data_IF_304611068749
#
_entry.id   IF_304611068749
#
_cell.length_a   1.000
_cell.length_b   1.000
_cell.length_c   1.000
_cell.angle_alpha   90.00
_cell.angle_beta   90.00
_cell.angle_gamma   90.00
#
_symmetry.space_group_name_H-M   'P 1'
#
loop_
_entity.id
_entity.type
_entity.pdbx_description
1 polymer ?
#
# COMPACT_ATOMS: atom_id res chain seq x y z
N UNK A 1 36.87 -0.79 -48.60
CA UNK A 1 36.05 -1.81 -48.61
C UNK A 1 36.89 -2.79 -47.69
N UNK A 2 35.98 -2.53 -46.67
CA UNK A 2 36.38 -3.47 -45.16
C UNK A 2 35.47 -4.28 -44.78
N UNK A 3 35.83 -5.59 -45.16
CA UNK A 3 34.40 -6.52 -44.50
C UNK A 3 34.32 -6.87 -43.14
N UNK A 4 33.04 -6.54 -43.04
CA UNK A 4 32.50 -6.56 -41.44
C UNK A 4 31.14 -7.97 -41.72
N UNK A 5 32.34 -8.92 -40.73
CA UNK A 5 31.32 -10.56 -40.64
C UNK A 5 32.37 -11.32 -39.21
N UNK A 6 31.97 -10.24 -37.87
CA UNK A 6 32.49 -11.10 -37.04
C UNK A 6 31.58 -10.52 -36.12
N UNK A 7 31.01 -11.19 -35.73
CA UNK A 7 30.17 -11.87 -34.23
C UNK A 7 28.81 -12.53 -34.36
N UNK A 8 29.85 -14.36 -34.78
CA UNK A 8 28.31 -15.52 -34.20
C UNK A 8 28.57 -15.63 -33.40
N UNK A 9 27.60 -15.32 -32.02
CA UNK A 9 27.23 -15.85 -30.58
C UNK A 9 27.13 -17.36 -30.59
N UNK A 10 27.69 -18.11 -30.71
CA UNK A 10 27.78 -19.65 -30.71
C UNK A 10 27.52 -20.04 -29.19
N UNK A 11 26.40 -20.01 -28.52
CA UNK A 11 26.00 -20.11 -27.06
C UNK A 11 25.03 -20.78 -26.84
N UNK A 12 24.24 -21.73 -27.86
CA UNK A 12 22.68 -22.08 -27.74
C UNK A 12 22.76 -23.45 -27.66
N UNK A 13 23.80 -24.90 -27.75
CA UNK A 13 23.29 -26.09 -28.29
C UNK A 13 23.62 -27.42 -26.89
N UNK A 14 24.51 -26.78 -26.07
CA UNK A 14 24.14 -27.43 -24.79
C UNK A 14 22.85 -27.70 -23.78
N UNK A 15 22.00 -26.84 -23.89
CA UNK A 15 20.85 -26.49 -23.03
C UNK A 15 19.49 -27.01 -23.76
N UNK A 16 19.45 -26.67 -24.89
CA UNK A 16 18.88 -27.57 -26.01
C UNK A 16 18.36 -29.41 -25.98
N UNK A 17 20.22 -29.59 -26.31
CA UNK A 17 20.63 -30.94 -25.89
C UNK A 17 19.59 -31.40 -24.57
N UNK A 18 20.50 -30.60 -23.48
CA UNK A 18 19.32 -31.40 -22.02
C UNK A 18 18.26 -31.34 -21.92
N UNK A 19 17.45 -30.03 -22.50
CA UNK A 19 16.37 -29.91 -22.24
C UNK A 19 15.14 -30.94 -23.20
N UNK A 20 15.73 -31.59 -24.45
CA UNK A 20 15.61 -32.40 -25.29
C UNK A 20 15.56 -33.75 -24.65
N UNK A 21 16.45 -34.40 -23.48
CA UNK A 21 16.49 -35.60 -22.99
C UNK A 21 15.82 -35.58 -21.62
N UNK A 22 15.16 -34.33 -21.04
CA UNK A 22 14.47 -34.48 -20.04
C UNK A 22 12.91 -34.36 -20.23
N UNK A 23 12.78 -33.86 -21.78
CA UNK A 23 11.61 -34.28 -21.98
C UNK A 23 11.02 -35.53 -22.51
N UNK A 24 12.36 -36.62 -23.24
CA UNK A 24 12.06 -37.99 -23.66
C UNK A 24 11.92 -38.89 -23.05
N UNK A 25 12.36 -38.72 -21.62
CA UNK A 25 12.03 -39.90 -20.42
C UNK A 25 11.00 -39.59 -19.74
N UNK A 26 9.98 -40.47 -19.89
CA UNK A 26 8.27 -40.44 -18.97
C UNK A 26 8.76 -39.82 -17.26
N UNK A 27 9.97 -40.47 -16.78
CA UNK A 27 10.36 -40.15 -15.16
C UNK A 27 11.07 -39.00 -14.96
N UNK A 28 11.85 -38.49 -16.34
CA UNK A 28 12.64 -36.91 -15.76
C UNK A 28 11.12 -36.28 -15.75
N UNK A 29 10.57 -36.40 -16.69
CA UNK A 29 8.64 -35.32 -17.04
C UNK A 29 8.48 -35.08 -15.84
N UNK A 30 7.86 -36.69 -15.44
CA UNK A 30 6.96 -36.54 -13.85
C UNK A 30 7.95 -35.77 -12.64
N UNK A 31 9.61 -35.90 -12.98
CA UNK A 31 10.31 -35.19 -11.46
C UNK A 31 9.85 -33.46 -11.98
N UNK A 32 10.60 -32.90 -13.04
CA UNK A 32 10.23 -31.86 -13.51
C UNK A 32 8.74 -31.21 -13.20
N UNK A 33 7.78 -32.24 -13.60
CA UNK A 33 6.63 -31.62 -13.39
C UNK A 33 6.14 -31.25 -11.78
N UNK A 34 6.35 -32.72 -11.09
CA UNK A 34 6.41 -32.37 -9.40
C UNK A 34 7.21 -30.96 -9.02
N UNK A 35 8.43 -31.08 -9.26
CA UNK A 35 9.46 -30.04 -8.98
C UNK A 35 9.08 -28.29 -9.15
N UNK A 36 7.90 -28.07 -10.88
CA UNK A 36 7.50 -26.86 -11.00
C UNK A 36 6.23 -26.57 -10.09
N UNK A 37 5.33 -28.10 -9.37
CA UNK A 37 4.50 -27.71 -8.92
C UNK A 37 5.02 -27.57 -7.48
N UNK A 38 6.03 -28.21 -6.59
CA UNK A 38 6.64 -27.61 -5.74
C UNK A 38 7.13 -26.39 -5.59
N UNK A 39 7.58 -25.97 -6.34
CA UNK A 39 7.80 -24.38 -6.49
C UNK A 39 7.00 -23.41 -6.48
N UNK A 40 5.71 -23.65 -7.59
CA UNK A 40 3.80 -22.97 -7.10
C UNK A 40 3.74 -22.67 -5.97
N UNK A 41 4.00 -23.77 -5.34
CA UNK A 41 3.36 -24.38 -3.99
C UNK A 41 3.81 -23.23 -3.28
N UNK A 42 5.46 -23.20 -3.14
CA UNK A 42 6.65 -22.53 -1.94
C UNK A 42 6.08 -21.00 -2.55
N UNK A 43 5.69 -20.94 -3.48
CA UNK A 43 5.41 -19.04 -4.33
C UNK A 43 4.58 -18.72 -3.73
N UNK A 44 3.27 -19.47 -4.38
CA UNK A 44 1.48 -19.19 -4.37
C UNK A 44 0.77 -19.90 -2.57
N UNK A 45 1.07 -20.43 -2.29
CA UNK A 45 0.95 -21.20 -0.57
C UNK A 45 -0.11 -19.97 0.43
N UNK A 46 -0.64 -20.23 1.15
CA UNK A 46 -0.91 -19.14 1.98
C UNK A 46 -0.02 -18.45 3.22
N UNK A 47 1.24 -19.17 3.17
CA UNK A 47 2.30 -18.98 3.81
C UNK A 47 3.67 -18.56 2.78
N UNK A 48 3.12 -18.31 1.40
CA UNK A 48 3.96 -18.31 0.34
C UNK A 48 4.98 -16.50 0.30
N UNK A 49 6.12 -16.60 -0.65
CA UNK A 49 7.07 -15.63 -0.57
C UNK A 49 5.52 -14.13 -1.00
N UNK A 50 5.02 -14.60 -1.81
CA UNK A 50 4.22 -13.44 -2.74
C UNK A 50 3.44 -12.47 -1.54
N UNK A 51 2.33 -13.65 -0.90
CA UNK A 51 1.62 -13.18 0.57
C UNK A 51 2.51 -12.49 1.98
N UNK A 52 3.55 -12.62 1.91
CA UNK A 52 4.54 -11.99 2.75
C UNK A 52 5.15 -10.83 2.35
N UNK A 53 5.54 -10.45 1.38
CA UNK A 53 5.63 -9.14 0.23
C UNK A 53 4.36 -8.41 0.37
N UNK A 54 3.38 -8.65 0.26
CA UNK A 54 1.89 -8.42 0.51
C UNK A 54 1.94 -7.34 1.66
N UNK A 55 1.81 -8.42 2.84
CA UNK A 55 1.45 -8.46 4.02
C UNK A 55 2.94 -7.41 4.39
N UNK A 56 3.98 -7.24 4.11
CA UNK A 56 4.63 -6.25 4.63
C UNK A 56 4.29 -4.75 3.86
N UNK A 57 4.19 -4.79 2.47
CA UNK A 57 3.24 -3.47 1.76
C UNK A 57 2.38 -3.10 3.06
N UNK A 58 1.29 -3.70 3.15
CA UNK A 58 0.37 -2.90 4.01
C UNK A 58 0.79 -3.04 5.29
N UNK A 59 1.72 -3.72 5.95
CA UNK A 59 2.00 -2.98 7.31
C UNK A 59 2.76 -1.96 7.08
N UNK A 60 3.43 -1.74 6.43
CA UNK A 60 4.05 -0.05 6.18
C UNK A 60 2.88 0.95 6.03
N UNK A 61 1.61 0.44 4.86
CA UNK A 61 1.00 2.02 4.58
C UNK A 61 -0.13 1.87 6.05
N UNK A 62 -0.23 1.03 6.44
CA UNK A 62 -1.17 0.82 8.16
C UNK A 62 -0.21 1.70 9.10
N UNK A 63 1.10 1.59 9.23
CA UNK A 63 2.28 2.24 9.55
C UNK A 63 1.81 3.61 9.56
N UNK A 64 2.27 4.06 8.39
CA UNK A 64 2.08 5.47 7.68
C UNK A 64 1.59 6.31 8.31
N UNK A 65 -0.44 5.54 7.94
CA UNK A 65 -1.24 5.89 7.99
C UNK A 65 -2.08 6.22 9.92
N UNK A 66 -1.08 5.61 10.44
CA UNK A 66 -1.20 5.17 11.93
C UNK A 66 -0.49 6.67 12.84
N UNK A 67 0.87 7.01 11.75
CA UNK A 67 1.48 8.11 12.41
C UNK A 67 1.15 9.48 11.85
N UNK A 68 0.15 9.34 10.60
CA UNK A 68 -0.44 10.42 9.93
C UNK A 68 -1.64 10.82 10.63
N UNK A 69 -2.26 9.92 11.78
CA UNK A 69 -3.41 10.31 12.53
C UNK A 69 -2.88 11.09 13.59
N UNK A 70 -2.17 9.96 13.99
CA UNK A 70 -1.58 10.62 15.56
C UNK A 70 -1.19 12.03 15.45
N UNK A 71 0.02 12.55 14.18
CA UNK A 71 0.04 14.08 14.22
C UNK A 71 -0.61 14.98 14.13
N UNK A 72 -1.94 14.75 13.29
CA UNK A 72 -3.73 15.35 12.70
C UNK A 72 -3.29 15.58 14.61
N UNK A 73 -4.08 14.36 15.33
CA UNK A 73 -4.53 14.38 16.58
C UNK A 73 -3.89 15.03 17.49
N UNK A 74 -2.69 15.40 17.37
CA UNK A 74 -1.57 16.02 18.42
C UNK A 74 -1.79 17.75 17.88
N UNK A 75 -1.91 18.10 16.50
CA UNK A 75 -2.00 19.49 16.04
C UNK A 75 -3.30 19.38 16.58
N UNK A 76 -4.73 19.05 16.46
CA UNK A 76 -6.26 19.21 16.65
C UNK A 76 -5.95 19.64 18.44
N UNK A 77 -5.13 18.58 19.47
CA UNK A 77 -5.20 18.72 20.40
C UNK A 77 -4.93 20.19 20.81
N UNK A 78 -3.36 20.34 20.22
CA UNK A 78 -3.04 21.81 20.18
C UNK A 78 -4.32 22.91 20.19
N UNK A 79 -4.29 23.05 19.13
CA UNK A 79 -5.48 23.65 18.83
C UNK A 79 -6.44 24.26 19.80
N UNK A 80 -7.19 22.70 20.45
CA UNK A 80 -8.10 22.97 21.27
C UNK A 80 -7.71 23.69 22.74
N UNK A 81 -6.73 22.82 23.22
CA UNK A 81 -5.53 23.70 24.02
C UNK A 81 -5.75 25.47 23.74
N UNK A 82 -5.29 25.69 23.02
CA UNK A 82 -4.80 27.40 22.09
C UNK A 82 -6.45 27.72 22.65
N UNK A 83 -7.31 27.82 21.65
CA UNK A 83 -8.90 28.08 21.87
C UNK A 83 -10.02 27.67 23.27
N UNK A 84 -9.46 26.67 24.22
CA UNK A 84 -10.44 26.24 25.37
C UNK A 84 -10.21 27.24 26.47
N UNK A 85 -8.97 27.74 26.72
CA UNK A 85 -8.32 29.04 27.33
C UNK A 85 -9.29 30.27 27.27
N UNK A 86 -9.48 30.48 25.97
CA UNK A 86 -10.19 31.95 25.91
C UNK A 86 -12.37 31.49 25.28
N UNK A 87 -12.29 31.73 26.43
CA UNK A 87 -14.33 31.53 26.67
C UNK A 87 -14.69 32.54 25.54
N UNK A 88 -14.24 33.48 25.38
CA UNK A 88 -14.60 34.74 24.03
C UNK A 88 -14.58 34.10 22.87
N UNK A 89 -13.41 33.11 22.84
CA UNK A 89 -13.30 32.64 21.71
C UNK A 89 -14.58 31.69 21.27
N UNK A 90 -14.29 30.44 22.13
CA UNK A 90 -15.33 29.35 22.13
C UNK A 90 -16.89 29.94 21.89
N UNK A 91 -17.46 31.14 22.41
CA UNK A 91 -18.89 31.80 22.24
C UNK A 91 -18.66 32.13 21.20
N UNK A 92 -17.54 32.97 20.74
CA UNK A 92 -17.80 33.33 18.85
C UNK A 92 -17.98 32.61 18.52
N UNK A 93 -17.43 31.07 18.54
CA UNK A 93 -17.23 30.11 17.58
C UNK A 93 -18.65 29.26 17.43
N UNK A 94 -19.17 28.93 18.77
CA UNK A 94 -20.70 28.46 18.83
C UNK A 94 -21.63 29.37 18.76
N UNK A 95 -21.51 30.65 18.66
CA UNK A 95 -22.32 31.63 18.01
C UNK A 95 -22.08 31.91 16.58
N UNK A 96 -21.22 31.63 15.34
CA UNK A 96 -20.88 31.91 14.83
C UNK A 96 -21.59 30.96 13.93
N UNK A 97 -20.53 29.05 14.16
CA UNK A 97 -20.58 28.50 13.51
C UNK A 97 -22.10 27.46 13.80
N UNK A 98 -22.35 27.60 15.04
CA UNK A 98 -23.47 26.68 15.34
C UNK A 98 -24.85 27.02 15.53
N UNK A 99 -24.65 28.57 15.62
CA UNK A 99 -25.96 29.33 16.00
C UNK A 99 -26.54 29.09 17.11
N UNK A 100 -25.58 28.82 18.42
CA UNK A 100 -25.85 28.49 19.40
C UNK A 100 -26.13 29.91 20.13
N UNK A 101 -27.04 29.69 21.19
CA UNK A 101 -27.24 31.61 21.90
C UNK A 101 -27.31 31.11 23.60
N UNK A 102 -27.37 31.52 24.49
CA UNK A 102 -27.19 31.39 26.30
C UNK A 102 -29.38 31.11 26.33
N UNK A 103 -29.74 30.31 27.31
CA UNK A 103 -30.60 30.29 27.81
C UNK A 103 -31.05 31.97 28.29
N UNK A 104 -32.36 32.32 27.66
CA UNK A 104 -32.93 33.75 27.98
C UNK A 104 -32.76 34.29 26.74
N UNK A 105 -31.90 34.28 25.72
CA UNK A 105 -31.19 35.30 24.74
C UNK A 105 -32.10 34.79 23.31
N UNK A 106 -32.83 35.95 22.48
CA UNK A 106 -33.47 36.24 21.82
C UNK A 106 -32.99 36.10 20.04
N UNK A 107 -32.79 35.21 19.37
CA UNK A 107 -32.02 34.91 18.33
C UNK A 107 -33.24 35.24 17.19
N UNK A 108 -32.21 36.70 16.55
CA UNK A 108 -33.29 36.94 15.31
C UNK A 108 -32.07 36.32 13.85
N UNK A 109 -33.45 35.71 13.40
CA UNK A 109 -32.97 35.31 11.79
C UNK A 109 -33.33 36.02 10.71
N UNK A 110 -32.55 36.91 9.77
CA UNK A 110 -32.54 37.64 9.07
C UNK A 110 -32.52 37.25 7.41
N UNK A 111 -34.04 36.87 7.12
CA UNK A 111 -34.04 36.66 5.39
C UNK A 111 -33.74 37.67 4.60
N UNK A 112 -32.78 37.51 3.85
CA UNK A 112 -32.46 38.29 2.37
C UNK A 112 -33.35 38.11 1.77
N UNK A 113 -34.26 39.27 1.16
CA UNK A 113 -35.18 39.13 -0.27
C UNK A 113 -33.89 39.77 -1.23
#
# INVERSE_FOLDING_TARGET
>A
MMKGDFYRLRGGTRLKGAAKRLLKNKRSLFTLFAAVIAVLYVLFDNKGVVRRISLEMKKRELTEATIRAQEETRILQAHLKAVEGDKKTIEKLARERYGMAREGETVYRIKKD
#
